data_IF_541377274629
#
_entry.id   IF_541377274629
#
_cell.length_a   1.000
_cell.length_b   1.000
_cell.length_c   1.000
_cell.angle_alpha   90.00
_cell.angle_beta   90.00
_cell.angle_gamma   90.00
#
_symmetry.space_group_name_H-M   'P 1'
#
loop_
_entity.id
_entity.type
_entity.pdbx_description
1 polymer ?
#
# COMPACT_ATOMS: atom_id res chain seq x y z
N UNK A 1 -11.47 -8.21 -6.44
CA UNK A 1 -11.25 -7.06 -5.27
C UNK A 1 -11.65 -6.03 -5.62
N UNK A 2 -12.23 -5.79 -5.93
CA UNK A 2 -13.22 -4.49 -6.16
C UNK A 2 -13.91 -4.41 -5.37
N UNK A 3 -13.48 -4.02 -4.15
CA UNK A 3 -14.20 -3.32 -2.84
C UNK A 3 -14.08 -1.86 -2.81
N UNK A 4 -14.68 -1.45 -1.71
CA UNK A 4 -14.40 0.21 -1.14
C UNK A 4 -13.24 0.18 -0.35
N UNK A 5 -12.62 -0.74 0.12
CA UNK A 5 -11.04 -0.41 0.91
C UNK A 5 -10.39 -0.25 -0.30
N UNK A 6 -10.55 -1.23 -1.26
CA UNK A 6 -8.60 -1.71 -2.27
C UNK A 6 -9.23 -0.19 -2.90
N UNK A 7 -9.80 0.80 -3.19
CA UNK A 7 -9.83 1.87 -4.15
C UNK A 7 -9.35 2.77 -2.93
N UNK A 8 -9.77 3.08 -1.77
CA UNK A 8 -9.09 3.79 -0.98
C UNK A 8 -7.74 3.52 -0.88
N UNK A 9 -7.33 1.80 -0.56
CA UNK A 9 -5.87 1.87 -0.67
C UNK A 9 -5.24 2.66 -2.00
N UNK A 10 -5.86 2.27 -3.13
CA UNK A 10 -5.34 2.47 -4.42
C UNK A 10 -4.82 4.23 -4.20
N UNK A 11 -5.86 4.75 -3.48
CA UNK A 11 -5.82 6.32 -4.05
C UNK A 11 -4.45 6.71 -2.76
N UNK A 12 -4.87 6.35 -1.93
CA UNK A 12 -3.40 6.48 -0.75
C UNK A 12 -2.00 6.20 -1.83
N UNK A 13 -1.96 4.88 -2.51
CA UNK A 13 -0.88 4.52 -3.32
C UNK A 13 -0.66 5.56 -4.25
N UNK A 14 -1.77 5.98 -5.01
CA UNK A 14 -1.31 7.08 -6.48
C UNK A 14 -1.24 8.24 -5.72
N UNK A 15 -1.76 8.69 -5.00
CA UNK A 15 -1.14 10.31 -4.23
C UNK A 15 0.20 9.92 -3.87
N UNK A 16 0.92 9.16 -3.12
CA UNK A 16 2.05 8.70 -2.54
C UNK A 16 3.63 8.75 -3.31
N UNK A 17 2.79 7.43 -4.07
CA UNK A 17 4.26 7.45 -5.45
C UNK A 17 3.54 8.09 -6.64
N UNK A 18 2.72 9.29 -6.87
CA UNK A 18 2.73 9.36 -7.84
C UNK A 18 2.34 8.38 -8.96
N UNK A 19 1.68 7.50 -9.21
CA UNK A 19 1.71 6.67 -10.02
C UNK A 19 0.43 6.42 -10.72
N UNK A 20 -0.14 5.84 -12.18
CA UNK A 20 -1.85 5.67 -12.07
C UNK A 20 -2.23 4.78 -11.15
N UNK A 21 -3.51 4.98 -11.04
CA UNK A 21 -4.22 3.93 -10.47
C UNK A 21 -4.22 2.54 -11.39
N UNK A 22 -4.12 2.30 -12.70
CA UNK A 22 -4.12 1.27 -13.40
C UNK A 22 -2.40 0.80 -12.89
N UNK A 23 -1.64 1.28 -12.42
CA UNK A 23 -0.32 0.60 -12.20
C UNK A 23 -0.72 -0.11 -10.85
N UNK A 24 -1.63 0.15 -9.87
CA UNK A 24 -1.76 -0.36 -8.17
C UNK A 24 -3.09 -1.54 -8.93
N UNK A 25 -1.88 -2.78 -8.88
CA UNK A 25 -3.05 -4.16 -8.95
C UNK A 25 -2.15 -5.25 -8.05
N UNK A 26 -3.14 -6.27 -7.72
CA UNK A 26 -2.35 -6.85 -6.65
C UNK A 26 -1.10 -7.54 -7.03
N UNK A 27 -0.42 -8.01 -7.95
CA UNK A 27 0.56 -8.50 -8.52
C UNK A 27 1.84 -7.20 -8.38
N UNK A 28 1.39 -6.24 -8.61
CA UNK A 28 2.81 -5.27 -8.44
C UNK A 28 3.52 -4.85 -7.68
N UNK A 29 4.54 -4.97 -7.80
CA UNK A 29 5.66 -4.84 -7.27
C UNK A 29 6.13 -3.76 -6.62
N UNK A 30 6.46 -3.24 -5.30
CA UNK A 30 6.29 -1.59 -5.03
C UNK A 30 8.02 -0.80 -5.77
N UNK A 31 9.26 -2.37 -5.84
CA UNK A 31 10.28 -1.56 -5.58
C UNK A 31 10.32 -1.72 -7.49
N UNK A 32 9.71 -2.83 -7.84
CA UNK A 32 9.99 -3.25 -9.63
C UNK A 32 9.21 -2.38 -10.56
N UNK A 33 8.01 -2.85 -9.96
CA UNK A 33 6.73 -2.33 -11.03
C UNK A 33 6.18 -0.68 -10.57
N UNK A 34 6.61 -0.38 -9.47
CA UNK A 34 5.93 1.40 -9.36
C UNK A 34 7.13 2.09 -8.73
N UNK A 35 8.20 1.62 -8.68
CA UNK A 35 9.45 2.72 -8.54
C UNK A 35 9.53 3.11 -6.77
N UNK A 36 9.19 2.54 -6.17
CA UNK A 36 9.30 2.96 -4.47
C UNK A 36 10.45 2.56 -4.12
N UNK A 37 10.82 3.05 -3.19
CA UNK A 37 11.72 2.77 -2.54
C UNK A 37 11.42 2.77 -1.20
N UNK A 38 12.36 2.27 -0.09
CA UNK A 38 11.69 2.37 1.11
C UNK A 38 11.25 3.52 1.60
N UNK A 39 12.13 4.74 1.46
CA UNK A 39 11.00 6.18 2.05
C UNK A 39 9.87 5.99 1.64
N UNK A 40 9.15 5.75 0.18
CA UNK A 40 8.15 5.80 -0.15
C UNK A 40 7.27 4.92 0.49
N UNK A 41 7.89 3.57 0.32
CA UNK A 41 7.00 3.13 1.62
C UNK A 41 6.65 3.31 2.55
N UNK A 42 7.16 4.19 3.25
CA UNK A 42 7.29 4.35 4.58
C UNK A 42 6.03 5.63 5.01
N UNK A 43 6.15 6.58 3.77
CA UNK A 43 5.15 7.48 3.40
C UNK A 43 4.12 6.95 3.17
N UNK A 44 4.00 5.82 2.42
CA UNK A 44 2.79 5.14 1.79
C UNK A 44 1.92 4.50 3.05
N UNK A 45 2.99 3.89 3.88
CA UNK A 45 2.46 3.25 5.13
C UNK A 45 2.19 4.18 6.79
N UNK A 46 2.21 5.38 6.12
CA UNK A 46 1.78 6.39 7.54
C UNK A 46 0.11 6.70 6.75
N UNK A 47 0.33 7.11 5.51
CA UNK A 47 -1.03 7.45 5.21
C UNK A 47 -2.09 6.54 4.99
N UNK A 48 -1.62 4.78 4.50
CA UNK A 48 -2.48 4.03 5.15
C UNK A 48 -2.69 4.03 6.37
N UNK A 49 -2.16 4.12 7.57
CA UNK A 49 -2.81 4.12 8.43
C UNK A 49 -3.57 4.98 9.13
N UNK A 50 -3.23 6.25 8.47
CA UNK A 50 -4.37 7.51 8.62
C UNK A 50 -5.67 7.23 8.13
N UNK A 51 -5.15 6.39 6.26
CA UNK A 51 -6.83 6.20 5.80
C UNK A 51 -7.60 5.22 6.63
N UNK A 52 -7.13 4.24 7.07
CA UNK A 52 -7.73 2.95 7.66
C UNK A 52 -8.09 2.85 9.23
N UNK A 53 -7.43 3.84 9.75
CA UNK A 53 -7.38 4.11 10.80
C UNK A 53 -6.99 2.75 11.98
N UNK A 54 -5.84 1.93 11.39
CA UNK A 54 -5.06 0.68 12.06
C UNK A 54 -3.69 1.11 11.94
N UNK A 55 -2.64 0.82 13.23
CA UNK A 55 -1.33 0.55 12.87
C UNK A 55 -0.69 -0.43 12.76
N UNK A 56 0.73 -0.24 11.89
CA UNK A 56 1.35 -1.16 11.06
C UNK A 56 2.82 -0.53 11.78
N UNK A 57 3.15 -2.14 12.35
CA UNK A 57 4.22 -2.24 12.93
C UNK A 57 5.85 -2.34 11.53
N UNK A 58 6.63 -1.71 12.02
CA UNK A 58 8.10 -1.72 11.33
C UNK A 58 8.60 -2.95 10.82
N UNK A 59 8.10 -4.04 11.63
CA UNK A 59 8.59 -5.44 11.28
C UNK A 59 7.35 -6.07 10.51
N UNK A 60 6.42 -5.58 10.13
CA UNK A 60 5.37 -5.87 9.27
C UNK A 60 5.77 -5.40 7.87
N UNK A 61 6.58 -3.78 7.77
CA UNK A 61 7.00 -3.32 6.87
C UNK A 61 8.23 -4.08 5.88
N UNK A 62 8.94 -4.71 6.58
CA UNK A 62 9.75 -5.53 5.99
C UNK A 62 9.76 -6.64 5.27
N UNK A 63 8.38 -7.26 5.53
CA UNK A 63 7.42 -8.20 4.27
C UNK A 63 7.35 -7.29 3.84
N UNK A 64 6.65 -6.28 3.31
CA UNK A 64 5.90 -5.76 2.44
C UNK A 64 6.59 -6.33 0.93
N UNK A 65 6.37 -6.87 -0.35
CA UNK A 65 6.97 -6.65 -1.49
C UNK A 65 6.06 -5.86 -2.87
N UNK A 66 4.73 -6.67 -2.52
CA UNK A 66 3.48 -6.55 -3.08
C UNK A 66 2.59 -5.70 -2.86
N UNK A 67 1.63 -5.17 -3.89
CA UNK A 67 0.45 -4.24 -3.08
C UNK A 67 -0.16 -5.77 -2.13
N UNK A 68 -0.47 -6.77 -3.19
CA UNK A 68 -1.57 -7.30 -2.47
C UNK A 68 -0.91 -7.71 -1.09
N UNK A 69 0.34 -7.57 -0.50
CA UNK A 69 1.17 -8.37 0.68
C UNK A 69 0.80 -7.15 1.35
N UNK A 70 0.72 -5.86 1.01
CA UNK A 70 0.60 -4.35 1.99
C UNK A 70 -1.19 -4.44 2.29
N UNK A 71 -1.48 -5.17 0.88
CA UNK A 71 -3.48 -4.58 1.73
C UNK A 71 -3.71 -5.79 2.36
N UNK A 72 -2.87 -7.03 2.09
CA UNK A 72 -3.69 -8.12 3.37
C UNK A 72 -3.20 -7.98 4.80
N UNK A 73 -2.23 -6.90 5.17
CA UNK A 73 -1.71 -6.42 6.28
C UNK A 73 -2.75 -5.25 6.68
N UNK A 74 -3.29 -4.41 5.98
CA UNK A 74 -4.34 -3.43 6.16
C UNK A 74 -5.77 -4.36 6.58
N UNK A 75 -6.17 -5.27 5.62
CA UNK A 75 -7.49 -5.82 6.04
C UNK A 75 -7.90 -6.61 7.24
N UNK A 76 -6.75 -7.48 7.40
CA UNK A 76 -6.36 -8.60 8.86
C UNK A 76 -6.61 -7.60 9.59
N UNK A 77 -6.24 -6.39 9.62
CA UNK A 77 -6.70 -5.34 10.82
C UNK A 77 -7.42 -4.63 11.17
N UNK A 78 -8.62 -4.87 9.85
CA UNK A 78 -9.89 -4.46 9.72
C UNK A 78 -11.02 -5.09 10.46
#
# INVERSE_FOLDING_TARGET
MSDANFERFTKCAVEVLSVDASQITPEARFGDDLDADSLDLVELVMALEEEFDVTIEESELEGIETVAGAYAIITDKL
#
